data_IF_157033897159
#
_entry.id   IF_157033897159
#
_cell.length_a   1.000
_cell.length_b   1.000
_cell.length_c   1.000
_cell.angle_alpha   90.00
_cell.angle_beta   90.00
_cell.angle_gamma   90.00
#
_symmetry.space_group_name_H-M   'P 1'
#
loop_
_entity.id
_entity.type
_entity.pdbx_description
1 polymer ?
#
# COMPACT_ATOMS: atom_id res chain seq x y z
N UNK A 1 7.09 -24.67 -6.32
CA UNK A 1 7.73 -23.47 -5.61
C UNK A 1 8.54 -23.83 -3.94
N UNK A 2 9.49 -23.28 -3.73
CA UNK A 2 10.24 -23.25 -2.56
C UNK A 2 9.03 -22.59 -1.50
N UNK A 3 8.04 -22.98 -0.96
CA UNK A 3 7.50 -21.54 0.10
C UNK A 3 8.76 -20.67 0.97
N UNK A 4 9.47 -20.97 1.10
CA UNK A 4 11.09 -20.15 1.49
C UNK A 4 11.20 -19.10 0.31
N UNK A 5 10.96 -19.54 -0.68
CA UNK A 5 11.57 -18.60 -1.45
C UNK A 5 10.78 -17.55 -2.04
N UNK A 6 9.15 -18.02 -1.84
CA UNK A 6 8.50 -17.25 -2.40
C UNK A 6 7.66 -16.48 -1.35
N UNK A 7 8.62 -16.45 0.22
CA UNK A 7 8.25 -15.03 0.93
C UNK A 7 9.86 -14.01 0.25
N UNK A 8 10.86 -15.03 0.94
CA UNK A 8 11.74 -14.40 1.04
C UNK A 8 12.34 -12.91 -0.30
N UNK A 9 12.06 -13.59 -1.90
CA UNK A 9 12.72 -12.74 -2.71
C UNK A 9 11.57 -11.67 -2.73
N UNK A 10 10.42 -11.35 -2.62
CA UNK A 10 9.78 -10.10 -2.11
C UNK A 10 9.93 -8.94 -1.63
N UNK A 11 10.58 -9.59 -0.08
CA UNK A 11 11.51 -8.89 0.64
C UNK A 11 12.29 -8.44 0.33
N UNK A 12 13.27 -9.36 -0.48
CA UNK A 12 14.84 -8.36 -0.96
C UNK A 12 14.40 -7.30 -2.38
N UNK A 13 13.36 -8.15 -3.07
CA UNK A 13 12.72 -7.15 -4.17
C UNK A 13 12.58 -5.32 -3.62
N UNK A 14 11.54 -5.89 -2.70
CA UNK A 14 10.87 -4.79 -2.15
C UNK A 14 11.94 -3.99 -1.23
N UNK A 15 12.92 -4.23 -0.47
CA UNK A 15 14.41 -3.75 -0.18
C UNK A 15 15.02 -3.04 -1.02
N UNK A 16 15.90 -3.76 -2.37
CA UNK A 16 16.17 -3.03 -3.53
C UNK A 16 15.68 -2.10 -4.10
N UNK A 17 14.19 -1.76 -4.30
CA UNK A 17 13.42 -0.87 -4.58
C UNK A 17 13.84 0.45 -3.92
N UNK A 18 13.14 0.10 -2.55
CA UNK A 18 13.33 1.02 -1.49
C UNK A 18 14.74 1.58 -1.37
N UNK A 19 15.94 1.10 -0.97
CA UNK A 19 17.11 1.57 -1.37
C UNK A 19 17.19 2.25 -3.21
N UNK A 20 16.93 1.84 -3.56
CA UNK A 20 17.08 2.30 -4.96
C UNK A 20 16.14 3.81 -4.87
N UNK A 21 15.08 3.94 -4.11
CA UNK A 21 14.25 5.20 -4.28
C UNK A 21 15.25 6.24 -3.11
N UNK A 22 15.77 5.79 -1.83
CA UNK A 22 16.95 6.35 -1.24
C UNK A 22 17.85 6.86 -1.88
N UNK A 23 18.61 6.31 -2.86
CA UNK A 23 19.24 6.61 -3.11
C UNK A 23 19.23 7.71 -3.87
N UNK A 24 18.30 7.52 -5.32
CA UNK A 24 17.70 8.54 -5.92
C UNK A 24 17.35 9.26 -5.35
N UNK A 25 16.42 9.16 -4.37
CA UNK A 25 16.26 10.82 -3.57
C UNK A 25 17.16 11.80 -3.09
N UNK A 26 18.24 11.21 -2.54
CA UNK A 26 19.67 11.80 -2.16
C UNK A 26 20.23 12.69 -3.31
N UNK A 27 20.54 11.56 -3.86
CA UNK A 27 20.83 12.47 -5.27
C UNK A 27 20.31 13.47 -6.18
N UNK A 28 19.17 13.70 -6.23
CA UNK A 28 18.37 14.59 -6.92
C UNK A 28 17.90 15.97 -5.78
N UNK A 29 18.07 15.38 -4.21
CA UNK A 29 17.76 16.29 -3.41
C UNK A 29 19.16 17.50 -2.94
N UNK A 30 18.81 19.07 -3.32
CA UNK A 30 19.71 19.94 -2.52
C UNK A 30 20.08 19.82 -1.28
N UNK A 31 19.70 19.47 -0.61
CA UNK A 31 19.58 19.10 1.23
C UNK A 31 18.92 17.88 1.77
N UNK A 32 19.72 17.72 3.15
CA UNK A 32 19.10 16.62 2.93
C UNK A 32 17.98 16.04 3.99
N UNK A 33 16.67 17.23 4.23
CA UNK A 33 15.93 17.38 4.28
C UNK A 33 14.92 16.82 3.25
N UNK A 34 15.36 17.52 2.39
CA UNK A 34 14.77 18.13 0.90
C UNK A 34 14.62 15.88 0.29
N UNK A 35 16.09 15.46 0.53
CA UNK A 35 16.54 13.85 0.41
C UNK A 35 15.16 12.73 1.00
N UNK A 36 15.21 13.16 2.19
CA UNK A 36 14.03 12.82 3.25
C UNK A 36 12.45 12.65 2.89
N UNK A 37 12.22 13.85 2.63
CA UNK A 37 10.78 14.38 1.80
C UNK A 37 10.51 13.37 0.82
N UNK A 38 11.47 13.52 -0.05
CA UNK A 38 11.44 12.56 -1.30
C UNK A 38 11.22 11.28 -1.13
N UNK A 39 12.00 10.64 -0.73
CA UNK A 39 12.29 8.98 -0.14
C UNK A 39 10.69 8.87 0.49
N UNK A 40 9.92 9.41 1.61
CA UNK A 40 9.09 9.30 2.00
C UNK A 40 7.96 9.62 0.67
N UNK A 41 8.13 10.42 0.00
CA UNK A 41 6.99 10.67 -0.95
C UNK A 41 7.37 9.05 -2.19
N UNK A 42 8.18 9.31 -2.94
CA UNK A 42 8.35 8.00 -2.95
C UNK A 42 7.97 6.64 -3.17
N UNK A 43 8.56 6.42 -1.75
CA UNK A 43 8.77 5.16 -1.09
C UNK A 43 6.52 4.79 -0.79
N UNK A 44 5.79 5.73 -0.49
CA UNK A 44 4.64 5.48 -1.07
C UNK A 44 4.02 5.67 -1.78
N UNK A 45 4.42 6.12 -3.35
CA UNK A 45 3.60 6.03 -4.26
C UNK A 45 4.05 4.51 -4.70
N UNK A 46 5.00 3.64 -4.16
CA UNK A 46 5.88 2.38 -4.51
C UNK A 46 4.47 1.51 -3.82
N UNK A 47 4.72 2.01 -2.30
CA UNK A 47 3.82 1.06 -1.22
C UNK A 47 2.24 0.96 -1.94
N UNK A 48 1.44 1.95 -2.20
CA UNK A 48 -0.03 2.68 -3.43
C UNK A 48 0.13 1.53 -4.50
N UNK A 49 1.02 1.55 -5.34
CA UNK A 49 1.35 0.44 -6.63
C UNK A 49 1.15 -1.33 -6.22
N UNK A 50 1.98 -1.19 -5.12
CA UNK A 50 1.69 -2.75 -4.85
C UNK A 50 0.78 -2.99 -4.12
N UNK A 51 0.05 -2.26 -3.57
CA UNK A 51 -1.04 -2.40 -2.59
C UNK A 51 -2.35 -3.07 -4.01
N UNK A 52 -2.11 -1.83 -5.06
CA UNK A 52 -2.91 -2.22 -5.98
C UNK A 52 -2.75 -3.34 -6.80
N UNK A 53 -1.51 -3.94 -7.14
CA UNK A 53 -1.23 -5.30 -7.54
C UNK A 53 -1.94 -6.07 -6.30
N UNK A 54 -1.56 -5.96 -5.23
CA UNK A 54 -2.50 -7.14 -4.37
C UNK A 54 -3.81 -7.32 -4.75
N UNK A 55 -4.09 -6.32 -4.17
CA UNK A 55 -5.88 -6.04 -4.79
C UNK A 55 -6.52 -6.49 -5.56
N UNK A 56 -5.83 -6.40 -6.86
CA UNK A 56 -6.11 -6.79 -7.64
C UNK A 56 -5.66 -8.61 -8.09
N UNK A 57 -4.82 -8.86 -7.70
CA UNK A 57 -4.82 -10.32 -7.62
C UNK A 57 -5.68 -11.16 -6.52
N UNK A 58 -6.18 -10.39 -5.30
CA UNK A 58 -7.16 -10.75 -4.85
C UNK A 58 -8.54 -11.14 -4.97
N UNK A 59 -8.71 -9.80 -6.10
CA UNK A 59 -9.83 -10.07 -6.86
C UNK A 59 -10.37 -11.02 -7.97
N UNK A 60 -8.79 -11.73 -8.35
CA UNK A 60 -9.17 -12.32 -9.17
C UNK A 60 -9.24 -13.82 -8.52
N UNK A 61 -8.81 -14.54 -7.36
CA UNK A 61 -8.82 -15.70 -6.23
C UNK A 61 -9.88 -16.73 -6.41
N UNK A 62 -10.83 -16.14 -6.78
CA UNK A 62 -12.26 -17.03 -7.12
C UNK A 62 -12.22 -18.24 -7.69
N UNK A 63 -11.29 -18.61 -8.58
CA UNK A 63 -11.03 -19.75 -9.65
C UNK A 63 -9.71 -20.08 -9.37
N UNK A 64 -9.11 -19.69 -8.82
CA UNK A 64 -7.66 -19.65 -8.87
C UNK A 64 -6.61 -20.96 -8.65
N UNK A 65 -5.32 -21.04 -9.30
CA UNK A 65 -4.92 -22.04 -8.68
C UNK A 65 -4.10 -21.90 -7.59
N UNK A 66 -3.27 -23.30 -7.31
CA UNK A 66 -2.39 -22.54 -5.83
C UNK A 66 -1.20 -22.25 -6.39
N UNK A 67 -0.52 -22.01 -7.63
CA UNK A 67 0.54 -20.38 -7.77
C UNK A 67 -0.58 -19.57 -8.10
N UNK A 68 -1.62 -18.69 -8.54
CA UNK A 68 -2.16 -17.72 -7.82
C UNK A 68 -2.28 -17.20 -6.88
N UNK A 69 -2.71 -18.29 -5.54
CA UNK A 69 -2.30 -18.45 -4.28
C UNK A 69 -1.49 -17.65 -3.62
N UNK A 70 -0.07 -18.12 -4.23
CA UNK A 70 1.46 -17.78 -3.56
C UNK A 70 1.48 -16.60 -4.18
N UNK A 71 1.10 -16.39 -5.86
CA UNK A 71 1.56 -14.95 -6.02
C UNK A 71 1.27 -13.65 -5.13
N UNK A 72 -0.44 -13.86 -4.76
CA UNK A 72 -1.04 -13.33 -3.94
C UNK A 72 -0.47 -13.17 -2.84
N UNK A 73 -0.41 -14.18 -2.14
CA UNK A 73 0.79 -13.97 -0.65
C UNK A 73 2.18 -13.41 -0.84
N UNK A 74 2.68 -13.53 -1.60
CA UNK A 74 3.68 -12.70 -2.13
C UNK A 74 3.74 -11.33 -2.13
N UNK A 75 2.58 -10.73 -3.34
CA UNK A 75 2.16 -9.70 -3.33
C UNK A 75 1.58 -8.81 -1.87
N UNK A 76 1.32 -9.52 -1.17
CA UNK A 76 0.96 -9.20 0.19
C UNK A 76 1.77 -8.97 1.19
N UNK A 77 3.09 -9.87 0.89
CA UNK A 77 4.36 -9.60 1.94
C UNK A 77 5.13 -8.68 1.13
N UNK A 78 5.22 -8.76 0.19
CA UNK A 78 5.80 -7.15 -0.56
C UNK A 78 5.25 -6.26 0.10
N UNK A 79 4.01 -6.00 -0.17
CA UNK A 79 3.30 -4.98 -0.22
C UNK A 79 3.11 -4.63 1.78
N UNK A 80 3.11 -4.98 2.57
CA UNK A 80 3.37 -5.20 4.12
C UNK A 80 4.87 -4.70 4.74
N UNK A 81 5.91 -5.72 3.50
CA UNK A 81 7.17 -5.05 3.98
C UNK A 81 7.89 -3.88 3.18
N UNK A 82 7.43 -3.19 2.16
CA UNK A 82 7.52 -2.05 1.43
C UNK A 82 6.67 -0.95 2.75
N UNK A 83 5.65 -1.10 3.04
CA UNK A 83 4.95 -0.47 3.93
C UNK A 83 5.37 -0.32 5.54
N UNK A 84 6.21 -1.08 5.44
CA UNK A 84 6.56 -0.80 6.93
C UNK A 84 8.21 0.10 6.47
N UNK A 85 8.74 0.09 5.63
CA UNK A 85 10.33 0.63 5.29
C UNK A 85 9.57 2.24 4.86
N UNK A 86 8.35 2.24 4.04
CA UNK A 86 7.75 3.25 4.14
C UNK A 86 7.29 4.46 5.13
N UNK A 87 6.89 3.80 6.08
CA UNK A 87 6.28 4.32 7.67
C UNK A 87 7.75 4.77 8.22
N UNK A 88 8.66 4.04 8.16
CA UNK A 88 9.98 4.48 8.92
C UNK A 88 10.51 5.87 7.82
N UNK A 89 10.25 6.02 6.56
CA UNK A 89 10.95 7.08 5.82
C UNK A 89 9.52 8.25 6.18
N UNK A 90 8.35 7.97 6.46
CA UNK A 90 7.57 9.25 6.69
C UNK A 90 7.64 9.11 8.34
N UNK A 91 7.92 8.60 9.35
CA UNK A 91 8.66 8.85 10.21
C UNK A 91 9.25 9.84 10.55
N UNK A 92 10.35 9.72 9.54
CA UNK A 92 11.96 10.85 9.46
C UNK A 92 11.77 11.78 8.89
N UNK A 93 10.50 11.90 8.03
CA UNK A 93 10.17 12.88 7.10
C UNK A 93 9.31 13.97 8.39
N UNK A 94 8.75 13.49 9.02
CA UNK A 94 7.87 14.10 9.82
C UNK A 94 8.54 14.91 11.21
N UNK A 95 9.65 13.64 11.84
CA UNK A 95 10.89 14.62 12.65
C UNK A 95 11.72 15.43 11.96
N UNK A 96 11.93 15.44 10.68
CA UNK A 96 12.94 16.03 10.10
C UNK A 96 12.07 17.18 9.39
N UNK A 97 11.01 17.64 9.06
CA UNK A 97 10.16 18.19 8.09
C UNK A 97 9.16 19.21 8.44
N UNK A 98 8.78 19.00 9.90
CA UNK A 98 7.50 19.97 10.42
C UNK A 98 6.29 19.94 10.10
N UNK A 99 6.59 18.02 9.72
CA UNK A 99 4.85 17.79 8.91
C UNK A 99 3.80 18.07 10.28
N UNK A 100 2.70 18.47 10.14
CA UNK A 100 1.70 18.76 10.97
C UNK A 100 1.23 17.32 11.27
N UNK A 101 0.69 17.34 12.53
CA UNK A 101 0.35 15.79 13.03
C UNK A 101 -1.45 16.26 13.32
N UNK A 102 -2.04 15.76 12.22
CA UNK A 102 -3.89 15.54 12.35
C UNK A 102 -3.96 14.32 13.15
N UNK A 103 -4.57 14.62 14.02
CA UNK A 103 -5.04 13.31 14.71
C UNK A 103 -6.00 12.48 14.13
N UNK A 104 -6.76 12.96 13.68
CA UNK A 104 -7.62 11.69 12.79
C UNK A 104 -7.11 11.29 11.46
N UNK A 105 -6.28 11.70 10.47
CA UNK A 105 -5.80 11.15 9.94
C UNK A 105 -4.45 10.45 10.67
N UNK A 106 -4.05 10.40 11.71
CA UNK A 106 -3.55 9.62 12.51
C UNK A 106 -4.08 8.61 12.67
N UNK A 107 -4.94 8.38 13.51
CA UNK A 107 -5.71 7.34 14.44
C UNK A 107 -6.24 6.29 12.62
N UNK A 108 -6.62 6.75 11.62
CA UNK A 108 -7.11 6.38 10.83
C UNK A 108 -5.65 5.24 9.73
N UNK A 109 -4.94 5.82 9.55
CA UNK A 109 -3.46 5.88 9.42
C UNK A 109 -2.53 4.50 10.40
N UNK A 110 -3.07 4.73 11.20
CA UNK A 110 -2.42 3.88 11.88
C UNK A 110 -3.24 2.43 12.38
N UNK A 111 -4.39 2.51 12.23
CA UNK A 111 -5.07 1.82 11.73
C UNK A 111 -4.87 0.72 10.80
N UNK A 112 -4.71 1.14 9.50
CA UNK A 112 -4.41 0.74 8.54
C UNK A 112 -3.46 0.50 8.21
N UNK A 113 -2.00 0.88 8.80
CA UNK A 113 -0.57 0.37 8.93
C UNK A 113 -0.97 -1.19 9.89
N UNK A 114 -1.44 -0.95 11.05
CA UNK A 114 -1.58 -2.20 11.65
C UNK A 114 -2.07 -3.49 11.42
N UNK A 115 -3.03 -2.88 9.97
CA UNK A 115 -4.15 -4.26 9.30
C UNK A 115 -3.06 -4.57 7.91
N UNK A 116 -2.08 -3.80 8.25
CA UNK A 116 -1.02 -4.12 6.49
C UNK A 116 -0.22 -4.71 7.69
N UNK A 117 0.37 -4.46 8.16
CA UNK A 117 1.72 -5.11 9.10
C UNK A 117 1.12 -7.26 9.13
N UNK A 118 0.37 -6.94 9.79
CA UNK A 118 -0.42 -7.98 10.10
C UNK A 118 -1.26 -8.68 9.22
N UNK A 119 -1.52 -8.63 8.19
CA UNK A 119 -1.95 -9.20 7.21
C UNK A 119 -1.22 -10.35 6.54
N UNK A 120 0.05 -10.30 6.19
CA UNK A 120 1.19 -11.83 5.84
C UNK A 120 0.76 -12.91 7.11
N UNK A 121 0.94 -12.43 8.34
CA UNK A 121 1.12 -13.42 9.67
C UNK A 121 -0.44 -13.81 9.37
N UNK A 122 -1.72 -13.77 9.12
CA UNK A 122 -2.80 -13.80 8.83
C UNK A 122 -3.74 -14.66 7.47
N UNK A 123 -3.12 -14.14 6.39
CA UNK A 123 -3.23 -14.55 5.11
C UNK A 123 -3.19 -16.11 4.95
N UNK A 124 -2.25 -16.76 5.19
CA UNK A 124 -2.01 -17.85 5.03
C UNK A 124 -2.96 -18.91 6.02
N UNK A 125 -3.86 -18.22 7.21
CA UNK A 125 -4.29 -19.33 8.00
C UNK A 125 -6.62 -18.38 7.50
N UNK A 126 -6.05 -18.22 6.79
CA UNK A 126 -7.76 -17.56 5.95
C UNK A 126 -7.70 -17.80 4.66
N UNK A 127 -9.33 -18.14 4.47
CA UNK A 127 -9.56 -18.28 3.17
C UNK A 127 -9.40 -17.25 2.57
N UNK A 128 -9.39 -17.52 1.06
CA UNK A 128 -8.83 -16.16 0.41
C UNK A 128 -10.45 -15.64 -0.01
N UNK A 129 -11.53 -16.28 0.21
CA UNK A 129 -13.06 -15.83 0.35
C UNK A 129 -13.31 -15.30 1.47
N UNK A 130 -12.41 -15.07 2.69
CA UNK A 130 -13.03 -14.85 3.26
C UNK A 130 -13.31 -13.45 3.73
N UNK A 131 -14.41 -12.70 4.82
CA UNK A 131 -14.61 -11.37 4.98
C UNK A 131 -13.50 -10.83 5.41
N UNK A 132 -12.56 -10.90 6.01
CA UNK A 132 -11.12 -10.55 6.32
C UNK A 132 -10.52 -9.89 5.56
N UNK A 133 -9.82 -10.57 4.30
CA UNK A 133 -9.59 -10.02 2.94
C UNK A 133 -10.29 -8.50 2.15
N UNK A 134 -11.79 -9.00 2.55
CA UNK A 134 -12.57 -7.80 2.02
C UNK A 134 -12.34 -6.36 3.05
N UNK A 135 -12.38 -6.54 4.53
CA UNK A 135 -11.86 -5.41 5.25
C UNK A 135 -10.93 -5.20 5.09
N UNK A 136 -9.90 -5.69 4.49
CA UNK A 136 -8.75 -5.43 4.88
C UNK A 136 -8.01 -4.68 3.27
N UNK A 137 -8.78 -4.95 2.34
CA UNK A 137 -8.19 -4.19 0.79
C UNK A 137 -9.12 -2.92 1.01
N UNK A 138 -10.56 -2.82 1.03
CA UNK A 138 -11.46 -1.73 1.63
C UNK A 138 -11.31 -0.93 2.27
N UNK A 139 -10.60 -1.25 3.88
CA UNK A 139 -10.15 -0.08 4.39
C UNK A 139 -8.78 0.63 4.10
N UNK A 140 -7.97 -0.41 3.26
CA UNK A 140 -6.74 0.16 3.53
C UNK A 140 -7.00 0.97 2.12
N UNK A 141 -7.79 0.62 1.23
CA UNK A 141 -7.99 1.58 -0.13
C UNK A 141 -8.69 2.86 0.57
N UNK A 142 -10.16 2.20 1.56
CA UNK A 142 -10.28 3.43 1.35
C UNK A 142 -9.40 4.87 2.17
N UNK A 143 -8.43 4.80 2.96
CA UNK A 143 -7.32 5.37 3.80
C UNK A 143 -6.55 6.06 2.64
N UNK A 144 -6.10 4.99 1.79
CA UNK A 144 -4.92 5.64 0.75
C UNK A 144 -6.29 6.72 -0.04
N UNK A 145 -7.20 6.05 -0.33
CA UNK A 145 -8.35 7.53 -1.49
C UNK A 145 -8.33 8.68 -0.54
N UNK A 146 -8.58 8.74 0.26
CA UNK A 146 -8.82 9.73 0.92
C UNK A 146 -7.81 10.35 1.45
N UNK A 147 -6.42 9.70 1.51
CA UNK A 147 -4.77 10.54 1.57
C UNK A 147 -4.97 11.06 0.10
N UNK A 148 -4.72 9.92 -0.87
CA UNK A 148 -5.06 10.71 -2.23
C UNK A 148 -5.90 12.71 -2.14
N UNK A 149 -7.25 12.37 -2.27
CA UNK A 149 -7.82 13.52 -2.13
C UNK A 149 -7.53 14.43 -1.44
N UNK A 150 -7.40 14.25 -0.17
CA UNK A 150 -6.21 15.73 0.63
C UNK A 150 -5.29 15.97 0.00
N UNK A 151 -4.17 15.38 -0.65
CA UNK A 151 -2.99 15.68 -1.73
C UNK A 151 -3.83 16.60 -2.61
N UNK A 152 -4.64 16.30 -3.37
CA UNK A 152 -5.12 16.74 -4.93
C UNK A 152 -5.71 18.33 -4.24
N UNK A 153 -6.42 18.43 -2.95
CA UNK A 153 -7.00 19.63 -2.40
C UNK A 153 -6.13 20.49 -2.07
N UNK A 154 -5.06 20.04 -1.94
CA UNK A 154 -3.56 20.70 -1.14
C UNK A 154 -3.60 21.21 0.84
N UNK A 155 -4.44 19.91 0.76
CA UNK A 155 -4.82 19.75 2.78
C UNK A 155 -3.35 19.23 3.28
N UNK A 156 -2.46 19.15 2.67
CA UNK A 156 -1.02 18.84 3.11
C UNK A 156 0.08 19.95 2.97
N UNK A 157 0.37 20.55 3.86
CA UNK A 157 1.59 21.53 3.86
C UNK A 157 3.11 20.95 3.33
N UNK A 158 3.43 21.62 2.97
CA UNK A 158 4.93 21.10 1.65
C UNK A 158 5.02 19.73 0.75
N UNK A 159 3.31 19.55 0.83
CA UNK A 159 3.15 18.29 -0.51
C UNK A 159 2.23 18.68 -1.54
N UNK A 160 3.59 18.78 -2.60
CA UNK A 160 2.38 19.57 -4.00
C UNK A 160 1.60 18.25 -4.23
N UNK A 161 0.21 18.28 -4.69
CA UNK A 161 -0.29 17.89 -6.07
C UNK A 161 0.54 17.70 -6.88
N UNK A 162 0.21 16.23 -7.42
CA UNK A 162 0.76 15.86 -8.37
C UNK A 162 -0.16 14.69 -9.31
N UNK A 163 0.09 14.84 -10.41
CA UNK A 163 -0.61 13.98 -11.48
C UNK A 163 -0.61 12.74 -11.09
N UNK A 164 0.38 11.93 -10.79
CA UNK A 164 0.11 10.85 -9.89
C UNK A 164 -1.07 10.33 -8.69
N UNK A 165 -1.46 11.72 -8.39
CA UNK A 165 -2.48 11.86 -7.34
C UNK A 165 -3.52 11.35 -7.83
N UNK A 166 -4.18 12.05 -8.61
CA UNK A 166 -5.32 12.23 -9.77
C UNK A 166 -5.56 10.71 -10.85
N UNK A 167 -4.45 10.12 -11.10
CA UNK A 167 -3.92 9.30 -11.68
C UNK A 167 -4.75 7.73 -10.68
N UNK A 168 -3.88 8.15 -9.74
CA UNK A 168 -3.36 6.90 -8.82
C UNK A 168 -5.50 6.56 -8.30
N UNK A 169 -6.29 8.17 -7.65
CA UNK A 169 -7.03 7.67 -7.25
C UNK A 169 -8.50 7.36 -8.22
N UNK A 170 -8.36 7.45 -9.75
CA UNK A 170 -9.27 6.84 -10.79
C UNK A 170 -8.62 5.55 -10.60
N UNK A 171 -7.66 5.10 -10.72
CA UNK A 171 -7.22 3.83 -11.10
C UNK A 171 -7.82 2.92 -9.54
N UNK A 172 -7.63 3.21 -8.58
CA UNK A 172 -8.09 3.11 -7.06
C UNK A 172 -9.60 2.86 -6.88
N UNK A 173 -10.08 3.63 -7.94
CA UNK A 173 -11.64 3.24 -7.54
C UNK A 173 -12.27 2.76 -8.33
N UNK A 174 -11.50 2.68 -9.91
CA UNK A 174 -12.14 1.42 -10.62
C UNK A 174 -11.54 0.11 -10.31
N UNK A 175 -10.83 0.37 -9.39
CA UNK A 175 -10.80 -1.44 -8.95
C UNK A 175 -11.37 -1.62 -8.06
N UNK A 176 -11.54 -1.05 -6.68
CA UNK A 176 -12.68 -0.62 -5.70
C UNK A 176 -14.07 -0.75 -6.37
N UNK A 177 -14.34 -0.26 -7.26
CA UNK A 177 -15.83 -0.35 -7.95
C UNK A 177 -15.46 -2.13 -8.76
N UNK A 178 -14.93 -2.41 -8.98
CA UNK A 178 -15.00 -3.88 -9.97
C UNK A 178 -15.17 -4.32 -9.02
N UNK A 179 -13.62 -4.49 -8.05
CA UNK A 179 -13.61 -5.51 -6.59
C UNK A 179 -15.31 -5.45 -5.69
N UNK A 180 -15.59 -4.65 -5.47
CA UNK A 180 -17.45 -4.36 -5.06
C UNK A 180 -18.45 -4.49 -5.60
N UNK A 181 -18.37 -4.56 -7.21
CA UNK A 181 -19.66 -5.65 -8.05
C UNK A 181 -19.55 -6.75 -7.76
N UNK A 182 -18.27 -7.48 -7.99
CA UNK A 182 -17.77 -9.07 -8.12
C UNK A 182 -18.61 -9.89 -6.83
N UNK A 183 -18.26 -8.85 -5.64
CA UNK A 183 -18.50 -9.38 -4.47
C UNK A 183 -20.20 -9.62 -4.04
N UNK A 184 -20.51 -8.14 -4.88
CA UNK A 184 -22.01 -7.89 -4.54
C UNK A 184 -23.28 -9.23 -5.14
N UNK A 185 -22.53 -9.63 -6.36
CA UNK A 185 -23.17 -10.62 -6.89
C UNK A 185 -23.32 -12.13 -6.22
N UNK A 186 -21.98 -12.26 -5.20
CA UNK A 186 -21.87 -13.38 -4.95
C UNK A 186 -23.21 -13.41 -3.40
N UNK A 187 -23.51 -12.44 -2.99
CA UNK A 187 -24.09 -12.47 -1.44
C UNK A 187 -25.67 -12.48 -1.94
N UNK A 188 -25.88 -12.25 -3.59
CA UNK A 188 -26.90 -12.67 -3.89
C UNK A 188 -27.13 -14.58 -4.34
N UNK A 189 -26.01 -15.01 -4.37
CA UNK A 189 -26.20 -16.38 -4.72
C UNK A 189 -25.83 -17.73 -3.44
N UNK A 190 -25.41 -16.74 -1.96
CA UNK A 190 -25.69 -17.31 -1.12
C UNK A 190 -26.75 -17.43 -0.09
#
# INVERSE_FOLDING_TARGET
MNRKMILVVPLVMGTLCECLIWSWSQGEAESWREGVRLAARYSGRLSFLVFLGGAALHARLIKSSDLDKQIWLAASAMFAWVHAIHLGFLALNISQNEVELVPVKLIGGALAYGMILLHPLLIVRISPSAVYHRVHYGYAGFVMGVTFLARINGDFEGAEPSWFHSAGIGVLALLLIRWLRRWWFRFQKA
#
